data_IF_223636321898
#
_entry.id   IF_223636321898
#
_cell.length_a   1.000
_cell.length_b   1.000
_cell.length_c   1.000
_cell.angle_alpha   90.00
_cell.angle_beta   90.00
_cell.angle_gamma   90.00
#
_symmetry.space_group_name_H-M   'P 1'
#
loop_
_entity.id
_entity.type
_entity.pdbx_description
1 polymer ?
#
# COMPACT_ATOMS: atom_id res chain seq x y z
N UNK A 1 26.69 -5.34 20.00
CA UNK A 1 26.75 -4.35 19.16
C UNK A 1 25.31 -5.31 18.25
N UNK A 2 24.00 -5.04 18.54
CA UNK A 2 23.09 -5.70 18.05
C UNK A 2 22.32 -4.61 16.57
N UNK A 3 23.10 -5.33 15.81
CA UNK A 3 22.60 -4.29 14.33
C UNK A 3 20.71 -4.31 13.96
N UNK A 4 20.23 -3.36 14.04
CA UNK A 4 18.67 -3.47 14.14
C UNK A 4 19.00 -4.29 12.71
N UNK A 5 18.14 -5.06 12.65
CA UNK A 5 18.12 -6.00 11.13
C UNK A 5 17.35 -5.22 10.56
N UNK A 6 18.58 -5.34 8.83
CA UNK A 6 18.39 -4.68 7.91
C UNK A 6 16.88 -3.98 7.38
N UNK A 7 16.29 -2.88 7.72
CA UNK A 7 15.52 -2.23 7.21
C UNK A 7 14.33 -3.11 6.93
N UNK A 8 13.45 -3.09 8.06
CA UNK A 8 12.14 -3.99 8.20
C UNK A 8 10.95 -3.67 6.71
N UNK A 9 11.04 -2.64 6.42
CA UNK A 9 10.33 -2.59 4.79
C UNK A 9 10.69 -3.43 4.03
N UNK A 10 12.23 -4.43 3.86
CA UNK A 10 12.35 -5.27 2.78
C UNK A 10 11.73 -6.56 2.94
N UNK A 11 11.51 -6.90 4.09
CA UNK A 11 11.16 -8.12 4.28
C UNK A 11 9.25 -8.11 3.30
N UNK A 12 8.08 -6.72 4.21
CA UNK A 12 7.01 -6.48 3.73
C UNK A 12 7.05 -6.07 2.28
N UNK A 13 8.24 -5.25 1.04
CA UNK A 13 8.02 -5.30 -0.04
C UNK A 13 8.33 -6.55 -0.99
N UNK A 14 8.80 -8.02 -0.50
CA UNK A 14 9.14 -8.89 -0.88
C UNK A 14 7.64 -9.45 -1.31
N UNK A 15 6.51 -8.98 -0.75
CA UNK A 15 5.46 -10.02 -1.13
C UNK A 15 4.59 -8.91 -0.86
N UNK A 16 4.18 -7.28 -0.84
CA UNK A 16 3.47 -6.54 -1.47
C UNK A 16 3.79 -5.67 -2.47
N UNK A 17 5.00 -5.67 -3.05
CA UNK A 17 5.76 -4.80 -4.27
C UNK A 17 5.00 -5.46 -5.36
N UNK A 18 3.96 -5.79 -5.35
CA UNK A 18 2.96 -5.91 -6.75
C UNK A 18 3.25 -5.16 -8.11
N UNK A 19 3.23 -5.43 -9.11
CA UNK A 19 2.74 -4.56 -10.35
C UNK A 19 1.80 -4.05 -9.69
N UNK A 20 1.75 -2.20 -9.93
CA UNK A 20 1.06 -1.06 -9.69
C UNK A 20 0.75 -0.91 -8.38
N UNK A 21 2.09 -1.95 -7.64
CA UNK A 21 1.64 -1.08 -5.98
C UNK A 21 3.05 -0.97 -5.49
N UNK A 22 3.45 -0.25 -4.76
CA UNK A 22 4.76 -0.23 -3.59
C UNK A 22 4.18 0.12 -2.13
N UNK A 23 5.35 -0.30 -1.57
CA UNK A 23 5.02 -0.68 -0.20
C UNK A 23 6.11 0.76 0.04
N UNK A 24 4.88 1.41 0.85
CA UNK A 24 5.98 3.28 0.84
C UNK A 24 5.56 3.15 3.02
N UNK A 25 5.38 2.24 3.52
CA UNK A 25 5.31 2.31 4.92
C UNK A 25 5.20 0.93 5.44
N UNK A 26 6.19 0.31 6.67
CA UNK A 26 6.21 -0.92 7.50
C UNK A 26 6.18 -0.58 8.94
N UNK A 27 4.78 -0.58 9.90
CA UNK A 27 5.02 -0.20 10.87
C UNK A 27 4.79 -1.18 11.72
N UNK A 28 5.50 -1.81 13.49
CA UNK A 28 5.08 -2.99 13.95
C UNK A 28 4.18 -1.99 15.04
N UNK A 29 3.28 -2.76 15.14
CA UNK A 29 1.88 -2.20 16.17
C UNK A 29 2.24 -2.69 17.64
N UNK A 30 1.77 -1.77 18.90
CA UNK A 30 1.97 -2.24 19.94
C UNK A 30 1.65 -3.51 20.72
N UNK A 31 0.48 -4.58 19.90
CA UNK A 31 0.41 -5.95 20.12
C UNK A 31 0.81 -6.89 19.42
N UNK A 32 2.23 -6.76 18.78
CA UNK A 32 3.01 -7.65 17.87
C UNK A 32 2.57 -7.79 16.46
N UNK A 33 1.34 -6.92 16.29
CA UNK A 33 0.83 -6.73 14.85
C UNK A 33 1.68 -5.92 13.82
N UNK A 34 1.53 -5.94 12.74
CA UNK A 34 2.32 -5.22 12.05
C UNK A 34 0.87 -4.48 10.79
N UNK A 35 1.39 -3.28 10.36
CA UNK A 35 0.68 -2.37 9.70
C UNK A 35 1.70 -2.26 8.74
N UNK A 36 1.48 -2.80 7.09
CA UNK A 36 1.97 -2.31 6.27
C UNK A 36 1.25 -1.30 4.88
N UNK A 37 1.88 -0.31 4.52
CA UNK A 37 1.21 0.48 3.54
C UNK A 37 1.32 0.19 2.27
N UNK A 38 0.85 0.76 1.31
CA UNK A 38 0.95 -0.01 0.01
C UNK A 38 0.29 1.57 -0.76
N UNK A 39 0.77 1.96 -1.78
CA UNK A 39 0.84 3.11 -2.59
C UNK A 39 -0.03 2.55 -4.00
N UNK A 40 -1.19 2.74 -4.35
CA UNK A 40 -1.40 2.52 -6.14
C UNK A 40 -0.70 3.04 -7.03
N UNK A 41 0.63 2.92 -8.20
CA UNK A 41 0.93 3.32 -9.13
C UNK A 41 0.11 3.58 -10.14
N UNK A 42 -1.23 3.23 -10.67
CA UNK A 42 -2.20 3.76 -11.23
C UNK A 42 -2.61 4.79 -11.16
N UNK A 43 -1.87 6.03 -11.29
CA UNK A 43 -2.42 7.29 -11.59
C UNK A 43 -3.20 7.71 -12.61
N UNK A 44 -3.37 7.18 -13.98
CA UNK A 44 -4.04 7.28 -14.79
C UNK A 44 -5.17 6.25 -14.91
N UNK A 45 -6.64 6.94 -14.69
CA UNK A 45 -7.88 6.00 -15.55
C UNK A 45 -8.15 6.83 -16.50
N UNK A 46 -9.05 6.10 -17.64
CA UNK A 46 -9.32 6.69 -18.56
C UNK A 46 -11.38 6.77 -17.72
N UNK A 47 -11.81 8.13 -17.93
CA UNK A 47 -12.96 8.35 -17.64
C UNK A 47 -14.48 7.16 -18.43
N UNK A 48 -14.93 6.65 -17.68
CA UNK A 48 -15.61 5.61 -18.49
C UNK A 48 -16.98 6.23 -19.86
N UNK A 49 -17.31 7.23 -19.48
CA UNK A 49 -17.98 8.35 -20.08
C UNK A 49 -17.61 8.98 -21.52
N UNK A 50 -16.31 9.49 -21.05
CA UNK A 50 -15.36 10.21 -22.57
C UNK A 50 -14.32 9.63 -23.15
N UNK A 51 -13.78 8.54 -21.83
CA UNK A 51 -12.38 8.27 -22.72
C UNK A 51 -10.97 8.60 -22.54
N UNK A 52 -11.31 10.43 -21.81
CA UNK A 52 -10.34 10.93 -21.02
C UNK A 52 -9.40 10.45 -20.40
N UNK A 53 -8.29 10.45 -20.43
CA UNK A 53 -7.50 10.11 -18.86
C UNK A 53 -6.69 11.47 -18.57
N UNK A 54 -7.25 11.17 -16.91
CA UNK A 54 -6.73 12.46 -16.19
C UNK A 54 -5.45 11.38 -15.38
N UNK A 55 -4.61 12.13 -14.95
CA UNK A 55 -3.34 12.33 -14.17
C UNK A 55 -3.70 12.98 -13.04
N UNK A 56 -4.76 13.80 -13.10
CA UNK A 56 -4.97 14.88 -11.52
C UNK A 56 -5.35 14.33 -10.55
N UNK A 57 -4.78 14.03 -9.87
CA UNK A 57 -5.38 13.31 -8.05
C UNK A 57 -6.00 14.52 -7.40
N UNK A 58 -7.44 14.14 -7.34
CA UNK A 58 -8.14 15.01 -6.37
C UNK A 58 -8.02 15.23 -5.19
N UNK A 59 -7.38 13.45 -4.12
CA UNK A 59 -7.61 13.29 -3.51
C UNK A 59 -7.24 11.60 -2.71
N UNK A 60 -6.20 11.02 -1.97
CA UNK A 60 -5.83 10.06 -1.65
C UNK A 60 -6.69 9.30 -0.62
N UNK A 61 -7.22 7.69 -0.92
CA UNK A 61 -7.79 7.37 -0.03
C UNK A 61 -7.50 6.11 0.74
N UNK A 62 -7.54 5.56 1.63
CA UNK A 62 -6.40 4.66 2.77
C UNK A 62 -8.00 4.09 2.34
N UNK A 63 -7.66 2.48 2.28
CA UNK A 63 -8.55 1.25 2.47
C UNK A 63 -7.74 -0.14 3.02
N UNK A 64 -8.30 -0.12 3.86
CA UNK A 64 -7.80 -1.87 4.46
C UNK A 64 -8.19 -2.76 3.32
N UNK A 65 -7.42 -3.65 3.58
CA UNK A 65 -7.97 -4.77 3.06
C UNK A 65 -8.16 -5.75 3.74
N UNK A 66 -9.63 -6.64 3.77
CA UNK A 66 -10.05 -7.64 4.44
C UNK A 66 -9.31 -8.73 4.48
N UNK A 67 -9.00 -9.11 3.48
CA UNK A 67 -8.51 -10.62 3.20
C UNK A 67 -6.93 -10.85 3.18
N UNK A 68 -5.82 -10.30 4.33
CA UNK A 68 -4.44 -11.43 4.27
C UNK A 68 -4.48 -11.87 4.87
N UNK A 69 -4.60 -12.85 4.76
CA UNK A 69 -4.09 -14.39 5.62
C UNK A 69 -2.66 -14.64 5.40
N UNK A 70 -2.50 -13.92 6.57
CA UNK A 70 -0.83 -14.05 7.16
C UNK A 70 -1.37 -15.04 9.02
N UNK A 71 0.15 -15.61 9.58
CA UNK A 71 0.14 -15.83 10.68
C UNK A 71 0.12 -15.18 12.00
N UNK A 72 -0.56 -14.26 11.71
CA UNK A 72 -0.59 -12.82 12.97
C UNK A 72 -1.30 -11.94 12.39
N UNK A 73 -1.27 -10.91 13.38
CA UNK A 73 -2.40 -9.56 13.18
C UNK A 73 -1.55 -8.45 12.51
N UNK A 74 -1.71 -9.17 11.09
CA UNK A 74 -1.65 -8.20 9.65
C UNK A 74 -2.34 -7.40 9.09
N UNK A 75 -2.13 -5.76 9.02
CA UNK A 75 -2.86 -5.23 8.53
C UNK A 75 -2.40 -4.47 7.53
N UNK A 76 -3.03 -4.88 5.89
CA UNK A 76 -2.39 -3.87 5.05
C UNK A 76 -3.31 -2.89 4.39
N UNK A 77 -2.89 -1.30 4.48
CA UNK A 77 -3.49 -0.33 4.06
C UNK A 77 -2.91 -0.48 2.78
N UNK A 78 -4.31 0.32 1.75
CA UNK A 78 -3.68 1.16 0.35
C UNK A 78 -4.15 2.30 0.40
N UNK A 79 -3.07 3.10 0.22
CA UNK A 79 -3.36 4.70 -0.32
C UNK A 79 -3.52 4.65 -2.29
N UNK A 80 -5.35 4.46 -2.28
CA UNK A 80 -5.54 4.90 -4.18
C UNK A 80 -5.81 6.10 -3.90
N UNK A 81 -5.14 6.80 -5.29
CA UNK A 81 -5.57 8.09 -5.88
C UNK A 81 -7.58 7.90 -5.91
N UNK A 82 -7.98 9.09 -5.89
CA UNK A 82 -9.05 9.41 -6.38
C UNK A 82 -8.84 10.55 -7.38
N UNK A 83 -9.31 10.21 -8.68
CA UNK A 83 -8.64 11.29 -9.97
C UNK A 83 -10.08 12.12 -9.98
N UNK A 84 -10.08 13.31 -10.61
CA UNK A 84 -11.07 14.43 -11.15
C UNK A 84 -11.28 14.13 -12.69
#
# INVERSE_FOLDING_TARGET
>A
MIEPTCSQHDAASVIFNLPDYHVIDAIDLPLGGRRVVVRADTIADACPDCGVVSQRVHAWSRQRVRDVGHAGALEVVVLKPRLV
#
